data_IF_866367686985
#
_entry.id   IF_866367686985
#
_cell.length_a   1.000
_cell.length_b   1.000
_cell.length_c   1.000
_cell.angle_alpha   90.00
_cell.angle_beta   90.00
_cell.angle_gamma   90.00
#
_symmetry.space_group_name_H-M   'P 1'
#
loop_
_entity.id
_entity.type
_entity.pdbx_description
1 polymer ?
#
# COMPACT_ATOMS: atom_id res chain seq x y z
N UNK A 1 20.42 -0.42 12.61
CA UNK A 1 19.07 0.40 13.10
C UNK A 1 18.36 -0.42 14.29
N UNK A 2 18.30 -0.11 15.40
CA UNK A 2 17.60 -0.96 16.35
C UNK A 2 17.23 -0.21 17.36
N UNK A 3 16.63 1.12 17.05
CA UNK A 3 16.02 1.89 18.22
C UNK A 3 14.57 1.53 18.01
N UNK A 4 14.01 0.94 16.83
CA UNK A 4 12.35 1.00 16.56
C UNK A 4 11.73 -0.55 16.57
N UNK A 5 13.12 -1.71 16.06
CA UNK A 5 12.47 -2.74 16.38
C UNK A 5 11.67 -3.26 15.00
N UNK A 6 10.67 -4.40 15.64
CA UNK A 6 9.73 -4.65 15.04
C UNK A 6 8.32 -3.12 15.06
N UNK A 7 8.28 -2.29 15.67
CA UNK A 7 7.50 -1.54 15.98
C UNK A 7 6.71 -1.48 17.21
N UNK A 8 6.45 -2.64 18.06
CA UNK A 8 5.81 -2.77 19.54
C UNK A 8 6.60 -2.04 20.59
N UNK A 9 8.24 -2.04 20.44
CA UNK A 9 9.16 -1.49 21.37
C UNK A 9 8.74 -0.08 22.08
N UNK A 10 8.95 0.08 23.82
CA UNK A 10 8.53 0.98 24.32
C UNK A 10 8.71 2.30 23.42
N UNK A 11 9.87 2.33 22.86
CA UNK A 11 10.68 3.05 22.34
C UNK A 11 9.40 3.41 21.01
N UNK A 12 9.06 2.80 20.07
CA UNK A 12 7.74 2.89 19.19
C UNK A 12 6.46 3.47 19.45
N UNK A 13 6.25 3.31 20.70
CA UNK A 13 5.11 3.78 21.51
C UNK A 13 5.20 5.10 21.81
N UNK A 14 6.24 5.33 22.63
CA UNK A 14 6.61 6.63 22.91
C UNK A 14 6.95 8.06 21.77
N UNK A 15 7.37 7.14 20.56
CA UNK A 15 7.33 7.83 19.86
C UNK A 15 6.23 8.09 18.70
N UNK A 16 5.55 7.06 18.95
CA UNK A 16 4.22 7.42 18.13
C UNK A 16 3.05 8.27 19.03
N UNK A 17 3.05 8.08 20.04
CA UNK A 17 1.97 8.62 20.78
C UNK A 17 2.42 10.26 21.08
N UNK A 18 3.78 10.33 21.24
CA UNK A 18 4.33 12.09 20.99
C UNK A 18 4.09 12.50 19.10
N UNK A 19 4.18 11.66 18.26
CA UNK A 19 3.44 11.91 16.69
C UNK A 19 2.31 12.08 16.91
N UNK A 20 1.41 11.16 17.60
CA UNK A 20 -0.23 11.74 17.59
C UNK A 20 -0.18 13.06 18.26
N UNK A 21 -0.25 12.89 19.45
CA UNK A 21 -0.19 14.79 20.11
C UNK A 21 0.47 15.61 19.00
N UNK A 22 1.58 15.49 18.30
CA UNK A 22 1.91 16.93 17.22
C UNK A 22 0.51 16.86 16.37
N UNK A 23 0.29 16.07 15.84
CA UNK A 23 -0.32 15.86 14.72
C UNK A 23 -2.12 16.73 15.17
N UNK A 24 -2.53 16.63 16.72
CA UNK A 24 -3.41 16.63 17.23
C UNK A 24 -3.40 18.61 17.67
N UNK A 25 -2.24 18.74 17.88
CA UNK A 25 -2.04 19.71 18.43
C UNK A 25 -2.23 20.83 17.26
N UNK A 26 -1.64 20.16 15.84
CA UNK A 26 -1.49 20.40 14.29
C UNK A 26 -2.93 21.01 14.15
N UNK A 27 -3.92 20.17 14.52
CA UNK A 27 -5.33 19.89 14.02
C UNK A 27 -5.70 21.44 14.50
N UNK A 28 -5.72 21.23 15.73
CA UNK A 28 -5.90 22.57 16.46
C UNK A 28 -6.08 23.97 16.38
N UNK A 29 -4.40 23.91 15.52
CA UNK A 29 -4.34 25.50 15.22
C UNK A 29 -4.80 26.08 13.72
N UNK A 30 -5.10 25.08 13.23
CA UNK A 30 -5.91 25.22 11.68
C UNK A 30 -6.72 24.17 10.96
N UNK A 31 -7.57 23.89 10.28
CA UNK A 31 -7.93 23.20 9.35
C UNK A 31 -7.05 23.38 8.14
N UNK A 32 -6.64 24.55 7.93
CA UNK A 32 -6.01 25.21 6.61
C UNK A 32 -4.48 24.23 6.64
N UNK A 33 -3.61 24.43 7.68
CA UNK A 33 -2.52 23.79 7.80
C UNK A 33 -2.76 22.28 7.90
N UNK A 34 -4.04 21.98 8.34
CA UNK A 34 -3.56 20.22 8.40
C UNK A 34 -4.27 19.85 6.70
N UNK A 35 -5.16 20.17 6.21
CA UNK A 35 -5.52 20.27 4.93
C UNK A 35 -3.75 20.24 4.44
N UNK A 36 -3.49 21.47 4.16
CA UNK A 36 -1.81 21.22 3.21
C UNK A 36 -0.99 20.65 3.15
N UNK A 37 -0.63 19.99 4.69
CA UNK A 37 0.10 18.57 5.15
C UNK A 37 -0.45 17.69 4.75
N UNK A 38 -1.97 17.12 4.38
CA UNK A 38 -2.33 15.55 4.00
C UNK A 38 -2.18 15.95 2.61
N UNK A 39 -2.07 17.33 1.40
CA UNK A 39 -1.78 16.99 0.36
C UNK A 39 -0.47 16.66 0.06
N UNK A 40 0.39 16.84 0.91
CA UNK A 40 2.01 17.01 0.27
C UNK A 40 2.31 15.71 1.09
N UNK A 41 1.32 14.89 2.10
CA UNK A 41 1.35 13.16 2.39
C UNK A 41 0.80 12.41 1.51
N UNK A 42 0.08 12.82 0.62
CA UNK A 42 -0.71 12.25 -0.46
C UNK A 42 0.68 12.21 -1.57
N UNK A 43 0.62 13.27 -1.91
CA UNK A 43 2.13 13.78 -2.71
C UNK A 43 3.21 12.48 -2.61
N UNK A 44 3.51 12.61 -1.44
CA UNK A 44 4.55 11.57 -0.94
C UNK A 44 4.49 10.21 -0.66
N UNK A 45 3.12 9.77 -0.50
CA UNK A 45 2.31 8.67 -0.90
C UNK A 45 2.71 8.17 -2.96
N UNK A 46 1.88 9.29 -3.20
CA UNK A 46 1.81 8.74 -5.02
C UNK A 46 3.57 8.44 -5.52
N UNK A 47 4.39 9.03 -5.43
CA UNK A 47 5.78 9.18 -5.69
C UNK A 47 6.35 7.90 -5.98
N UNK A 48 6.36 7.31 -4.45
CA UNK A 48 6.80 5.43 -4.42
C UNK A 48 6.00 4.65 -4.71
N UNK A 49 4.77 4.87 -4.25
CA UNK A 49 3.36 3.66 -5.38
C UNK A 49 3.93 3.71 -7.03
N UNK A 50 3.91 5.16 -7.50
CA UNK A 50 4.42 4.86 -8.77
C UNK A 50 5.72 4.65 -9.38
N UNK A 51 6.38 4.74 -8.54
CA UNK A 51 7.86 4.20 -9.03
C UNK A 51 8.06 2.60 -8.56
N UNK A 52 7.11 1.93 -7.58
CA UNK A 52 6.76 0.92 -7.43
C UNK A 52 6.36 0.46 -8.69
N UNK A 53 5.45 0.74 -9.27
CA UNK A 53 4.92 0.19 -10.39
C UNK A 53 5.45 0.25 -11.46
N UNK A 54 6.40 0.91 -12.03
CA UNK A 54 7.21 1.72 -13.29
C UNK A 54 8.34 0.03 -12.86
N UNK A 55 8.85 -0.36 -11.73
CA UNK A 55 9.60 -1.34 -11.46
C UNK A 55 9.43 -2.47 -11.60
N UNK A 56 8.14 -2.57 -11.10
CA UNK A 56 7.95 -3.78 -11.25
C UNK A 56 7.22 -4.46 -12.91
N UNK A 57 6.75 -3.29 -13.42
CA UNK A 57 7.00 -3.89 -14.76
C UNK A 57 7.87 -4.18 -15.93
N UNK A 58 9.09 -3.30 -15.42
CA UNK A 58 10.03 -3.93 -15.94
C UNK A 58 10.79 -5.02 -15.52
N UNK A 59 10.01 -5.53 -14.37
CA UNK A 59 11.19 -7.10 -13.80
C UNK A 59 9.72 -7.73 -13.77
N UNK A 60 8.60 -7.59 -14.30
CA UNK A 60 7.85 -8.70 -13.95
C UNK A 60 8.41 -9.88 -15.22
N UNK A 61 8.08 -11.15 -14.78
CA UNK A 61 8.19 -12.38 -14.91
C UNK A 61 7.18 -13.12 -15.58
N UNK A 62 6.47 -13.48 -16.72
CA UNK A 62 5.27 -14.26 -16.35
C UNK A 62 5.41 -15.64 -16.02
N UNK A 63 6.78 -16.31 -16.28
CA UNK A 63 6.35 -17.58 -15.55
C UNK A 63 6.59 -17.62 -13.98
N UNK A 64 7.49 -16.51 -12.93
CA UNK A 64 6.45 -16.59 -11.63
C UNK A 64 5.40 -15.60 -11.37
N UNK A 65 4.81 -14.98 -12.23
CA UNK A 65 3.48 -15.17 -12.09
C UNK A 65 2.48 -16.07 -12.53
N UNK A 66 2.85 -17.42 -12.89
CA UNK A 66 1.87 -18.19 -12.86
C UNK A 66 2.19 -19.34 -11.85
N UNK A 67 3.19 -19.15 -10.96
CA UNK A 67 3.84 -20.70 -9.88
C UNK A 67 2.44 -20.35 -8.83
N UNK A 68 1.88 -21.18 -8.68
CA UNK A 68 0.22 -21.71 -7.20
C UNK A 68 -0.57 -20.75 -7.68
N UNK A 69 -1.30 -20.72 -9.27
CA UNK A 69 -2.42 -20.89 -10.05
C UNK A 69 -3.34 -21.46 -9.14
N UNK A 70 -3.05 -22.88 -8.19
CA UNK A 70 -4.06 -24.01 -7.85
C UNK A 70 -4.36 -23.78 -6.46
N UNK A 71 -3.49 -22.77 -6.10
CA UNK A 71 -3.44 -22.58 -4.27
C UNK A 71 -2.98 -23.71 -3.45
N UNK A 72 -2.83 -24.89 -3.68
CA UNK A 72 -2.54 -25.76 -3.21
C UNK A 72 -1.50 -25.42 -2.34
N UNK A 73 -0.54 -24.95 -2.36
CA UNK A 73 0.52 -24.37 -1.80
C UNK A 73 0.49 -24.04 -0.12
N UNK A 74 -0.75 -23.03 0.01
CA UNK A 74 -1.31 -23.10 1.30
C UNK A 74 -1.76 -23.58 2.52
N UNK A 75 -1.82 -24.89 2.14
CA UNK A 75 -2.36 -25.55 3.20
C UNK A 75 -3.45 -25.66 4.07
N UNK A 76 -4.09 -24.74 3.73
CA UNK A 76 -5.43 -23.94 4.50
C UNK A 76 -6.73 -24.33 3.41
N UNK A 77 -7.88 -24.88 3.90
CA UNK A 77 -9.22 -24.13 3.47
C UNK A 77 -9.21 -23.38 2.51
N UNK A 78 -9.79 -23.17 1.25
CA UNK A 78 -9.86 -22.15 0.33
C UNK A 78 -10.93 -21.14 1.11
N UNK A 79 -12.14 -21.24 2.09
CA UNK A 79 -12.83 -20.39 2.65
C UNK A 79 -12.50 -19.58 3.41
N UNK A 80 -11.02 -20.03 3.76
CA UNK A 80 -10.18 -19.24 4.85
C UNK A 80 -9.12 -18.49 4.33
N UNK A 81 -8.84 -18.94 3.11
CA UNK A 81 -8.25 -17.67 1.92
C UNK A 81 -8.91 -16.71 1.72
N UNK A 82 -10.20 -16.95 1.53
CA UNK A 82 -10.78 -16.32 0.82
C UNK A 82 -11.12 -14.79 2.12
N UNK A 83 -11.71 -15.34 3.38
CA UNK A 83 -11.91 -14.33 4.53
C UNK A 83 -10.23 -13.95 4.73
N UNK A 84 -9.37 -14.46 5.06
CA UNK A 84 -7.94 -13.44 5.63
C UNK A 84 -7.69 -12.36 4.11
N UNK A 85 -8.02 -12.96 2.99
CA UNK A 85 -8.01 -11.97 1.58
C UNK A 85 -8.96 -11.01 1.96
N UNK A 86 -10.40 -11.29 2.32
CA UNK A 86 -11.51 -10.48 2.58
C UNK A 86 -11.05 -9.32 4.15
N UNK A 87 -10.76 -9.25 5.06
CA UNK A 87 -9.96 -8.58 5.66
C UNK A 87 -9.35 -7.69 5.43
N UNK A 88 -8.21 -7.91 4.82
CA UNK A 88 -7.10 -7.07 4.38
C UNK A 88 -7.90 -5.76 3.33
N UNK A 89 -8.59 -6.39 2.68
CA UNK A 89 -9.27 -5.82 1.49
C UNK A 89 -10.29 -5.02 2.02
N UNK A 90 -10.95 -5.42 3.08
CA UNK A 90 -11.63 -4.05 4.24
C UNK A 90 -11.29 -3.26 4.56
N UNK A 91 -9.96 -3.33 6.04
CA UNK A 91 -9.22 -2.63 5.77
C UNK A 91 -8.39 -1.97 5.12
N UNK A 92 -8.34 -2.33 3.67
CA UNK A 92 -7.82 -1.12 2.83
C UNK A 92 -8.53 0.09 2.05
N UNK A 93 -9.46 -0.52 2.47
CA UNK A 93 -10.98 0.64 1.94
C UNK A 93 -11.76 1.32 3.21
N UNK A 94 -10.92 1.40 4.00
CA UNK A 94 -11.37 1.97 5.72
C UNK A 94 -11.56 3.30 5.03
N UNK A 95 -12.52 4.22 5.50
CA UNK A 95 -12.35 5.52 5.22
C UNK A 95 -13.43 6.30 3.96
N UNK A 96 -13.80 5.42 3.19
CA UNK A 96 -14.94 5.77 1.87
C UNK A 96 -16.20 6.02 2.58
N UNK A 97 -16.67 5.71 4.05
CA UNK A 97 -17.35 6.12 4.89
C UNK A 97 -17.41 7.46 5.52
N UNK A 98 -16.15 7.75 5.48
CA UNK A 98 -15.89 9.46 6.07
C UNK A 98 -15.83 10.38 5.14
N UNK A 99 -15.87 9.92 3.20
CA UNK A 99 -16.09 10.37 2.40
C UNK A 99 -17.15 10.73 2.01
N UNK A 100 -18.51 9.78 2.28
CA UNK A 100 -19.78 10.28 2.60
C UNK A 100 -20.75 10.91 2.97
N UNK A 101 -19.56 11.45 4.25
CA UNK A 101 -19.90 12.64 5.00
C UNK A 101 -19.83 13.74 4.86
N UNK A 102 -18.13 13.75 4.48
CA UNK A 102 -18.04 15.11 3.14
C UNK A 102 -18.41 15.56 2.30
N UNK A 103 -19.28 14.64 1.09
CA UNK A 103 -20.15 14.62 0.47
C UNK A 103 -21.66 15.50 0.72
N UNK A 104 -21.62 15.63 2.23
CA UNK A 104 -23.16 16.43 2.21
C UNK A 104 -22.46 17.95 1.65
N UNK A 105 -21.77 18.06 1.65
CA UNK A 105 -21.52 19.69 0.98
C UNK A 105 -20.79 19.76 -0.47
N UNK A 106 -21.10 18.79 -1.04
CA UNK A 106 -21.11 18.63 -2.85
C UNK A 106 -21.62 19.80 -3.43
N UNK A 107 -21.36 20.46 -4.00
CA UNK A 107 -22.00 21.68 -5.04
C UNK A 107 -22.88 20.65 -5.81
N UNK A 108 -22.44 19.93 -6.07
CA UNK A 108 -23.67 19.12 -7.10
C UNK A 108 -23.84 17.29 -6.50
N UNK A 109 -25.08 16.97 -6.24
CA UNK A 109 -25.06 16.06 -5.12
C UNK A 109 -25.22 14.70 -6.27
N UNK A 110 -25.34 14.85 -7.86
CA UNK A 110 -25.65 13.81 -8.93
C UNK A 110 -24.39 13.79 -8.79
N UNK A 111 -23.05 14.07 -8.76
CA UNK A 111 -22.02 13.68 -9.09
C UNK A 111 -21.02 13.12 -7.61
N UNK A 112 -21.57 12.78 -6.75
CA UNK A 112 -21.13 12.34 -5.28
C UNK A 112 -20.81 11.08 -5.84
N UNK A 113 -22.08 10.22 -6.19
CA UNK A 113 -22.37 8.76 -6.50
C UNK A 113 -21.26 8.33 -7.57
N UNK A 114 -20.88 8.80 -8.73
CA UNK A 114 -20.32 8.71 -9.66
C UNK A 114 -18.53 8.64 -9.24
N UNK A 115 -18.49 10.13 -8.55
CA UNK A 115 -17.40 10.16 -7.81
C UNK A 115 -16.99 9.14 -6.91
N UNK A 116 -17.60 8.72 -6.04
CA UNK A 116 -17.34 7.62 -5.13
C UNK A 116 -16.79 6.57 -5.82
N UNK A 117 -17.89 6.31 -6.81
CA UNK A 117 -17.84 4.94 -7.65
C UNK A 117 -16.67 4.87 -8.04
N UNK A 118 -16.24 5.90 -8.91
CA UNK A 118 -14.96 6.16 -9.91
C UNK A 118 -13.61 5.97 -8.61
N UNK A 119 -13.42 6.51 -7.55
CA UNK A 119 -12.76 6.58 -6.57
C UNK A 119 -12.29 5.12 -5.86
N UNK A 120 -13.49 4.35 -5.79
CA UNK A 120 -13.37 3.23 -5.08
C UNK A 120 -13.03 1.55 -6.06
N UNK A 121 -13.45 2.34 -7.60
CA UNK A 121 -13.29 1.47 -8.57
C UNK A 121 -11.56 1.93 -9.25
N UNK A 122 -10.96 3.15 -8.73
CA UNK A 122 -9.73 3.27 -9.02
C UNK A 122 -8.77 2.60 -8.04
N UNK A 123 -8.91 2.92 -6.42
CA UNK A 123 -8.49 2.43 -5.52
C UNK A 123 -7.97 0.85 -5.81
N UNK A 124 -9.77 0.49 -6.07
CA UNK A 124 -9.12 -1.25 -5.88
C UNK A 124 -8.39 -1.68 -7.38
N UNK A 125 -8.15 -1.19 -8.69
CA UNK A 125 -7.96 -1.15 -9.99
C UNK A 125 -5.94 -1.07 -9.61
N UNK A 126 -5.86 -0.17 -8.44
CA UNK A 126 -4.60 0.00 -8.30
C UNK A 126 -3.97 -0.78 -7.25
N UNK A 127 -4.45 -0.84 -6.31
CA UNK A 127 -4.44 -2.47 -5.52
C UNK A 127 -4.15 -3.88 -6.00
N UNK A 128 -5.02 -3.92 -6.93
CA UNK A 128 -4.70 -5.50 -7.72
C UNK A 128 -3.62 -5.34 -8.53
N UNK A 129 -3.61 -4.30 -9.01
CA UNK A 129 -2.10 -3.84 -10.37
C UNK A 129 -1.05 -4.38 -9.37
N UNK A 130 -0.87 -3.49 -8.33
CA UNK A 130 0.53 -3.61 -7.20
C UNK A 130 0.38 -4.92 -6.67
N UNK A 131 -0.34 -5.93 -6.16
CA UNK A 131 -0.79 -7.05 -5.73
C UNK A 131 0.13 -8.12 -6.92
N UNK A 132 -0.86 -8.01 -8.11
CA UNK A 132 -0.32 -8.56 -9.20
C UNK A 132 0.83 -8.50 -9.91
N UNK A 133 1.63 -7.41 -9.74
CA UNK A 133 2.42 -6.95 -9.81
C UNK A 133 3.64 -7.36 -9.33
N UNK A 134 3.56 -7.50 -7.80
CA UNK A 134 4.04 -7.67 -6.75
C UNK A 134 4.29 -9.69 -7.40
N UNK A 135 3.23 -10.36 -7.29
CA UNK A 135 3.31 -11.76 -7.68
C UNK A 135 3.94 -12.36 -9.13
N UNK A 136 4.39 -11.28 -9.63
CA UNK A 136 5.04 -11.26 -11.02
C UNK A 136 6.60 -10.94 -11.21
N UNK A 137 7.11 -10.39 -9.96
CA UNK A 137 8.52 -9.90 -9.61
C UNK A 137 8.75 -11.35 -9.07
N UNK A 138 8.18 -11.32 -7.73
CA UNK A 138 8.82 -12.41 -6.69
C UNK A 138 8.10 -13.60 -6.38
N UNK A 139 8.63 -14.50 -6.03
CA UNK A 139 7.63 -15.58 -6.21
C UNK A 139 6.89 -15.72 -4.65
N UNK A 140 5.81 -16.15 -4.65
CA UNK A 140 4.79 -16.25 -3.33
C UNK A 140 5.57 -16.49 -1.69
N UNK A 141 6.45 -17.84 -1.89
CA UNK A 141 7.58 -18.15 -0.92
C UNK A 141 8.03 -17.51 -0.23
N UNK A 142 8.99 -16.42 -1.23
CA UNK A 142 10.05 -15.61 -0.88
C UNK A 142 9.24 -13.88 -0.73
N UNK A 143 8.15 -13.72 -0.98
CA UNK A 143 7.31 -12.43 -0.47
C UNK A 143 6.65 -12.60 0.60
N UNK A 144 6.40 -13.89 1.36
CA UNK A 144 5.94 -14.34 2.58
C UNK A 144 6.88 -13.57 3.61
N UNK A 145 8.30 -13.80 3.51
CA UNK A 145 9.37 -13.54 4.38
C UNK A 145 9.51 -12.10 4.16
N UNK A 146 9.26 -11.56 3.34
CA UNK A 146 9.54 -10.05 3.68
C UNK A 146 8.61 -9.31 4.40
N UNK A 147 9.47 -8.86 5.22
CA UNK A 147 8.75 -7.63 6.54
C UNK A 147 7.74 -6.71 5.89
N UNK A 148 7.08 -6.60 5.92
CA UNK A 148 5.91 -5.30 6.41
C UNK A 148 6.32 -3.78 6.56
N UNK A 149 6.08 -3.13 5.61
CA UNK A 149 5.96 -2.75 4.84
C UNK A 149 6.34 -3.89 3.43
N UNK A 150 5.99 -4.60 2.65
CA UNK A 150 6.08 -5.77 1.64
C UNK A 150 7.12 -4.58 0.55
N UNK A 151 6.18 -3.81 -0.05
CA UNK A 151 6.61 -2.72 -0.71
C UNK A 151 7.91 -2.06 -0.63
N UNK A 152 8.54 -1.58 -0.15
CA UNK A 152 9.97 -1.18 0.58
C UNK A 152 11.30 -2.36 0.13
N UNK A 153 10.57 -3.06 1.04
CA UNK A 153 11.24 -4.34 0.56
C UNK A 153 11.80 -4.86 -0.68
N UNK A 154 10.69 -5.14 -1.67
CA UNK A 154 10.57 -5.18 -2.94
C UNK A 154 11.31 -4.29 -3.93
N UNK A 155 11.17 -3.23 -3.40
CA UNK A 155 11.75 -1.64 -4.35
C UNK A 155 13.26 -1.83 -4.22
N UNK A 156 13.58 -2.18 -3.22
CA UNK A 156 15.53 -2.37 -2.72
C UNK A 156 15.82 -3.96 -3.51
N UNK A 157 14.86 -4.92 -3.69
CA UNK A 157 15.33 -5.85 -4.42
C UNK A 157 15.24 -5.63 -5.78
N UNK A 158 14.38 -4.65 -6.11
CA UNK A 158 13.93 -4.24 -7.73
C UNK A 158 15.28 -3.72 -8.41
N UNK A 159 15.93 -2.62 -7.35
CA UNK A 159 16.76 -1.86 -7.34
C UNK A 159 18.14 -2.27 -7.40
N UNK A 160 18.54 -2.98 -6.63
CA UNK A 160 19.81 -4.23 -6.30
C UNK A 160 20.06 -5.07 -7.76
N UNK A 161 18.86 -5.61 -8.03
CA UNK A 161 19.03 -6.76 -9.08
C UNK A 161 19.49 -5.88 -10.31
N UNK A 162 18.54 -4.51 -10.48
CA UNK A 162 18.93 -3.75 -11.75
C UNK A 162 19.92 -3.38 -11.85
N UNK A 163 20.74 -2.98 -10.43
CA UNK A 163 21.82 -2.19 -10.34
C UNK A 163 23.26 -3.41 -11.21
N UNK A 164 23.11 -4.65 -10.67
CA UNK A 164 23.36 -6.01 -11.03
C UNK A 164 23.43 -6.03 -12.68
N UNK A 165 21.98 -6.36 -12.91
CA UNK A 165 21.90 -6.49 -14.49
C UNK A 165 22.80 -5.35 -15.28
N UNK A 166 23.03 -4.20 -15.39
CA UNK A 166 23.75 -3.11 -15.57
C UNK A 166 24.80 -3.13 -15.09
N UNK A 167 25.66 -4.16 -14.51
CA UNK A 167 27.38 -3.63 -13.96
C UNK A 167 28.22 -5.34 -14.76
N UNK A 168 27.08 -5.97 -15.49
CA UNK A 168 27.69 -6.95 -16.40
C UNK A 168 28.46 -6.53 -17.49
N UNK A 169 29.46 -6.49 -18.61
CA UNK A 169 29.98 -6.41 -19.07
C UNK A 169 29.68 -7.26 -20.40
N UNK A 170 28.82 -6.61 -21.33
CA UNK A 170 27.98 -7.14 -22.96
C UNK A 170 29.20 -8.26 -23.52
#
# INVERSE_FOLDING_TARGET
MRLFGDGNTWQSIVGASALLWIVHFLILRGVQTAASINLVATLAKLLPLGLFVVLAMMMFKLDTFKLDFTGLALGVPVWEQVKNTMLITLWVFIGVEGAVVVSARARNKRDVGKATLLAVLSALGVYLLVTLLSLGVVARPELAEIRNPSMAGLMVEMMDHGAKSSSLPV
#
